data_IF_851954843580
#
_entry.id   IF_851954843580
#
_cell.length_a   1.000
_cell.length_b   1.000
_cell.length_c   1.000
_cell.angle_alpha   90.00
_cell.angle_beta   90.00
_cell.angle_gamma   90.00
#
_symmetry.space_group_name_H-M   'P 1'
#
loop_
_entity.id
_entity.type
_entity.pdbx_description
1 polymer ?
#
# COMPACT_ATOMS: atom_id res chain seq x y z
N UNK A 1 17.97 10.07 -1.73
CA UNK A 1 16.90 9.62 -2.33
C UNK A 1 16.60 9.82 -3.47
N UNK A 2 15.44 8.19 -4.05
CA UNK A 2 15.43 8.59 -5.74
C UNK A 2 13.73 9.33 -5.37
N UNK A 3 13.37 9.07 -7.08
CA UNK A 3 12.31 10.56 -6.78
C UNK A 3 10.75 9.00 -6.54
N UNK A 4 10.82 7.74 -6.81
CA UNK A 4 10.09 6.87 -5.73
C UNK A 4 9.71 7.01 -4.23
N UNK A 5 11.04 6.87 -3.89
CA UNK A 5 10.80 6.82 -2.15
C UNK A 5 10.33 8.45 -1.67
N UNK A 6 10.65 9.64 -2.57
CA UNK A 6 10.16 10.97 -2.22
C UNK A 6 8.75 10.70 -2.34
N UNK A 7 7.71 10.13 -3.22
CA UNK A 7 6.57 9.87 -4.12
C UNK A 7 5.82 9.04 -2.84
N UNK A 8 7.09 8.14 -2.74
CA UNK A 8 6.11 6.97 -1.72
C UNK A 8 6.06 7.31 0.10
N UNK A 9 6.67 8.32 0.58
CA UNK A 9 6.64 8.98 1.57
C UNK A 9 5.56 9.98 2.09
N UNK A 10 4.91 10.66 0.93
CA UNK A 10 4.31 11.91 0.77
C UNK A 10 2.78 10.75 0.50
N UNK A 11 2.88 9.91 0.15
CA UNK A 11 1.60 8.85 -0.14
C UNK A 11 1.23 8.44 1.10
N UNK A 12 1.95 7.70 1.73
CA UNK A 12 1.44 7.17 3.02
C UNK A 12 1.83 7.97 4.14
N UNK A 13 1.66 9.06 4.00
CA UNK A 13 1.40 10.65 4.95
C UNK A 13 0.38 10.95 4.55
N UNK A 14 -0.42 11.15 3.03
CA UNK A 14 -1.95 11.36 2.64
C UNK A 14 -2.44 10.15 2.80
N UNK A 15 -2.17 9.02 2.76
CA UNK A 15 -2.89 7.99 2.89
C UNK A 15 -3.31 7.88 4.19
N UNK A 16 -2.54 7.40 5.21
CA UNK A 16 -2.91 8.09 7.01
C UNK A 16 -3.58 8.79 7.09
N UNK A 17 -3.47 9.96 6.40
CA UNK A 17 -4.50 10.92 7.08
C UNK A 17 -5.78 10.93 6.10
N UNK A 18 -5.96 10.11 5.23
CA UNK A 18 -7.53 10.24 4.75
C UNK A 18 -8.03 8.74 5.05
N UNK A 19 -7.50 7.87 5.50
CA UNK A 19 -8.04 6.35 5.94
C UNK A 19 -8.01 6.04 7.48
N UNK A 20 -7.72 7.13 8.17
CA UNK A 20 -7.47 7.25 9.80
C UNK A 20 -6.48 6.40 10.37
N UNK A 21 -6.21 5.52 9.52
CA UNK A 21 -4.19 4.40 10.01
C UNK A 21 -3.51 4.86 10.85
N UNK A 22 -3.48 6.02 11.97
CA UNK A 22 -2.55 6.68 12.47
C UNK A 22 -2.02 5.75 13.70
N UNK A 23 -0.98 5.08 13.34
CA UNK A 23 -0.78 4.04 14.45
C UNK A 23 -0.97 2.76 14.14
N UNK A 24 -1.85 2.55 12.81
CA UNK A 24 -1.89 0.80 12.33
C UNK A 24 -0.36 0.22 12.00
N UNK A 25 -0.27 -1.02 11.99
CA UNK A 25 0.53 -1.85 11.72
C UNK A 25 0.11 -2.22 10.08
N UNK A 26 1.35 -1.57 8.90
CA UNK A 26 0.48 -1.85 7.84
C UNK A 26 0.15 -3.49 7.44
N UNK A 27 0.62 -4.79 8.05
CA UNK A 27 0.01 -5.72 7.97
C UNK A 27 0.00 -6.40 9.64
N UNK A 28 -0.78 -6.31 10.14
CA UNK A 28 -1.24 -6.21 11.33
C UNK A 28 -1.45 -7.66 11.87
N UNK A 29 -0.99 -8.87 12.27
CA UNK A 29 -0.54 -10.33 12.61
C UNK A 29 -2.25 -10.58 12.89
N UNK A 30 -2.40 -11.47 12.22
CA UNK A 30 -3.73 -12.17 12.79
C UNK A 30 -5.43 -11.71 12.36
N UNK A 31 -4.91 -10.73 11.79
CA UNK A 31 -6.13 -10.25 10.52
C UNK A 31 -5.81 -10.15 9.11
N UNK A 32 -6.61 -11.37 8.58
CA UNK A 32 -6.27 -11.57 7.39
C UNK A 32 -6.38 -10.62 6.04
N UNK A 33 -5.90 -9.10 6.65
CA UNK A 33 -5.96 -8.11 5.99
C UNK A 33 -5.18 -7.20 5.99
N UNK A 34 -4.64 -5.73 5.00
CA UNK A 34 -4.12 -5.12 5.35
C UNK A 34 -4.43 -3.62 5.62
N UNK A 35 -4.08 -2.66 6.30
CA UNK A 35 -4.17 -1.76 6.69
C UNK A 35 -4.48 -0.96 5.54
N UNK A 36 -5.76 0.22 5.97
CA UNK A 36 -6.26 0.73 4.43
C UNK A 36 -5.06 1.82 3.59
N UNK A 37 -4.52 2.45 4.51
CA UNK A 37 -3.48 3.15 3.86
C UNK A 37 -2.33 2.48 3.24
N UNK A 38 -1.76 1.56 3.49
CA UNK A 38 -0.94 0.44 3.15
C UNK A 38 -1.80 0.45 1.41
N UNK A 39 -2.76 -0.48 1.57
CA UNK A 39 -3.33 -0.57 0.39
C UNK A 39 -3.79 1.23 -0.27
N UNK A 40 -4.33 1.79 -0.05
CA UNK A 40 -3.75 3.00 -0.73
C UNK A 40 -2.78 3.56 -0.80
N UNK A 41 -1.65 3.40 -0.15
CA UNK A 41 -0.36 3.78 -0.95
C UNK A 41 0.31 3.07 -2.38
N UNK A 42 0.02 1.58 -2.06
CA UNK A 42 0.15 0.80 -3.38
C UNK A 42 -0.39 0.79 -4.10
N UNK A 43 -1.92 1.27 -4.42
CA UNK A 43 -2.38 1.74 -5.45
C UNK A 43 -1.87 3.22 -6.18
N UNK A 44 -1.57 4.12 -5.45
CA UNK A 44 -1.00 5.20 -5.95
C UNK A 44 0.13 5.20 -6.50
N UNK A 45 1.06 4.04 -5.80
CA UNK A 45 2.72 3.61 -6.36
C UNK A 45 1.78 3.38 -7.69
N UNK A 46 1.42 2.33 -7.76
CA UNK A 46 0.71 1.42 -9.06
C UNK A 46 0.10 2.54 -10.19
N UNK A 47 -0.22 3.75 -10.00
CA UNK A 47 -0.31 4.59 -10.82
C UNK A 47 0.59 5.43 -11.25
N UNK A 48 1.28 5.92 -10.20
CA UNK A 48 2.29 6.55 -10.32
C UNK A 48 3.66 5.60 -11.31
N UNK A 49 3.64 4.48 -11.11
CA UNK A 49 4.60 3.52 -11.86
C UNK A 49 3.81 3.51 -13.30
N UNK A 50 2.48 3.45 -13.82
CA UNK A 50 1.49 3.30 -14.75
C UNK A 50 1.33 1.82 -15.19
N UNK A 51 1.18 0.80 -14.17
CA UNK A 51 1.99 -0.69 -14.28
C UNK A 51 0.46 -1.38 -13.94
N UNK A 52 0.47 -2.79 -14.12
CA UNK A 52 -0.44 -3.31 -13.33
C UNK A 52 -0.21 -3.66 -11.80
N UNK A 53 -0.99 -4.02 -10.96
CA UNK A 53 -0.90 -4.44 -9.62
C UNK A 53 0.16 -5.53 -10.01
N UNK A 54 0.60 -6.72 -10.10
CA UNK A 54 1.09 -7.43 -10.75
C UNK A 54 2.18 -6.73 -10.32
N UNK A 55 2.79 -6.29 -11.56
CA UNK A 55 4.05 -5.80 -12.03
C UNK A 55 4.55 -5.22 -11.06
N UNK A 56 3.54 -4.13 -10.03
CA UNK A 56 4.39 -3.10 -9.24
C UNK A 56 4.62 -4.18 -8.24
N UNK A 57 3.96 -5.02 -7.59
CA UNK A 57 4.43 -5.93 -6.70
C UNK A 57 5.64 -6.30 -6.84
N UNK A 58 5.86 -7.09 -7.94
CA UNK A 58 7.20 -7.24 -8.18
C UNK A 58 8.42 -6.60 -8.33
N UNK A 59 8.14 -5.20 -8.86
CA UNK A 59 9.24 -4.45 -8.67
C UNK A 59 9.42 -4.16 -7.42
N UNK A 60 8.46 -4.04 -6.12
CA UNK A 60 8.38 -3.24 -5.34
C UNK A 60 9.11 -4.43 -4.18
N UNK A 61 9.25 -5.70 -4.55
CA UNK A 61 9.76 -6.86 -4.23
C UNK A 61 11.40 -6.75 -4.23
N UNK A 62 11.70 -6.20 -5.42
CA UNK A 62 12.93 -5.54 -5.48
C UNK A 62 13.74 -4.62 -4.81
N UNK A 63 12.63 -3.90 -4.43
CA UNK A 63 12.87 -2.28 -3.31
C UNK A 63 12.63 -2.39 -2.47
N UNK A 64 13.27 -3.22 -0.89
CA UNK A 64 13.06 -3.74 0.42
C UNK A 64 12.82 -2.13 1.09
N UNK A 65 13.71 -1.43 0.85
CA UNK A 65 13.30 0.20 1.26
C UNK A 65 12.45 0.93 0.63
N UNK A 66 11.37 0.85 -0.35
CA UNK A 66 10.32 1.59 -0.68
C UNK A 66 8.73 0.84 -0.21
N UNK A 67 9.02 -0.99 0.32
CA UNK A 67 8.46 -1.34 1.45
C UNK A 67 8.44 -1.12 2.49
N UNK A 68 9.35 -1.01 3.04
CA UNK A 68 9.67 -0.46 4.46
C UNK A 68 9.24 0.79 4.85
N UNK A 69 9.20 2.19 3.73
CA UNK A 69 8.50 3.04 3.78
C UNK A 69 6.92 3.45 3.89
N UNK A 70 6.25 2.09 3.64
CA UNK A 70 5.11 1.66 3.51
C UNK A 70 4.72 1.54 4.46
N UNK A 71 5.94 0.49 5.43
CA UNK A 71 5.94 -0.66 7.10
C UNK A 71 5.85 -1.51 6.44
N UNK A 72 5.93 -2.04 5.23
CA UNK A 72 5.53 -3.21 4.78
C UNK A 72 6.72 -4.12 4.66
N UNK A 73 6.97 -5.45 4.89
CA UNK A 73 8.36 -6.43 4.73
C UNK A 73 7.86 -7.73 3.58
N UNK A 74 8.82 -8.04 2.46
CA UNK A 74 8.66 -8.73 1.25
C UNK A 74 7.84 -9.79 1.73
N UNK A 75 7.69 -10.53 2.91
CA UNK A 75 6.89 -11.76 3.48
C UNK A 75 5.54 -11.16 3.57
N UNK A 76 5.19 -9.84 4.27
CA UNK A 76 3.90 -9.29 3.98
C UNK A 76 3.38 -8.90 2.76
N UNK A 77 4.11 -8.86 1.52
CA UNK A 77 3.09 -8.41 0.20
C UNK A 77 2.24 -9.34 -0.25
N UNK A 78 1.30 -8.22 -0.31
CA UNK A 78 -0.20 -8.90 -0.27
C UNK A 78 0.04 -9.73 -2.13
N UNK A 79 -0.95 -10.73 -2.35
CA UNK A 79 -1.37 -11.18 -3.49
C UNK A 79 -2.19 -9.88 -4.27
N UNK A 80 -2.01 -9.71 -5.63
CA UNK A 80 -2.41 -8.53 -6.14
C UNK A 80 -4.74 -8.56 -6.09
N UNK A 81 -4.76 -10.17 -5.78
CA UNK A 81 -6.19 -10.19 -5.68
C UNK A 81 -6.63 -9.69 -4.66
N UNK A 82 -5.85 -10.28 -3.64
CA UNK A 82 -6.00 -9.29 -2.16
C UNK A 82 -5.96 -7.78 -1.96
N UNK A 83 -4.95 -7.49 -2.56
CA UNK A 83 -5.13 -5.86 -2.90
C UNK A 83 -6.87 -5.27 -3.71
N UNK A 84 -6.71 -6.05 -4.63
CA UNK A 84 -8.18 -5.38 -5.37
C UNK A 84 -9.41 -5.93 -4.42
N UNK A 85 -9.32 -6.90 -3.96
CA UNK A 85 -10.47 -7.06 -2.36
C UNK A 85 -10.71 -6.32 -1.33
N UNK A 86 -9.26 -5.60 -0.82
CA UNK A 86 -9.06 -4.60 -0.20
C UNK A 86 -9.56 -3.28 -0.65
N UNK A 87 -9.02 -3.04 -1.84
CA UNK A 87 -9.28 -1.38 -2.72
C UNK A 87 -10.43 -1.15 -2.83
N UNK A 88 -11.52 -2.68 -3.02
CA UNK A 88 -12.72 -2.67 -3.02
C UNK A 88 -13.95 -2.18 -1.77
N UNK A 89 -13.30 -3.01 -0.45
CA UNK A 89 -13.63 -2.67 0.55
C UNK A 89 -13.69 -1.19 1.00
N UNK A 90 -12.61 -0.79 0.68
CA UNK A 90 -11.90 0.50 0.96
C UNK A 90 -13.29 1.76 0.57
N UNK A 91 -13.59 1.15 -0.58
CA UNK A 91 -14.16 2.27 -1.82
C UNK A 91 -15.80 2.34 -1.00
N UNK A 92 -15.85 1.02 -0.93
CA UNK A 92 -17.08 0.92 -0.47
C UNK A 92 -17.80 1.38 1.14
N UNK A 93 -16.35 1.80 2.01
CA UNK A 93 -16.52 2.61 3.31
C UNK A 93 -16.82 4.01 2.90
N UNK A 94 -15.74 4.52 1.45
CA UNK A 94 -15.74 5.76 1.69
C UNK A 94 -17.40 6.51 1.28
N UNK A 95 -18.26 5.49 0.34
CA UNK A 95 -19.43 5.83 -0.23
C UNK A 95 -20.74 5.47 1.29
N UNK A 96 -20.11 5.49 2.38
CA UNK A 96 -21.27 5.48 3.43
C UNK A 96 -21.23 6.58 3.95
#
# INVERSE_FOLDING_TARGET
>A
MSKISRFTGKVVTLAKSAVGGRGESAAPQGSGGFADYAVVSLHCLRIYLEKSYREVLDLLSEMPQILAEIGLEKTDLPDHSTLLQAFDRIKMAVWR
#
